data_IF_647026703076
#
_entry.id   IF_647026703076
#
_cell.length_a   1.000
_cell.length_b   1.000
_cell.length_c   1.000
_cell.angle_alpha   90.00
_cell.angle_beta   90.00
_cell.angle_gamma   90.00
#
_symmetry.space_group_name_H-M   'P 1'
#
loop_
_entity.id
_entity.type
_entity.pdbx_description
1 polymer ?
#
# COMPACT_ATOMS: atom_id res chain seq x y z
N UNK A 1 45.88 2.96 -39.58
CA UNK A 1 46.80 3.67 -39.45
C UNK A 1 46.11 5.21 -38.50
N UNK A 2 47.10 4.96 -37.32
CA UNK A 2 47.11 5.65 -36.19
C UNK A 2 46.10 5.70 -35.50
N UNK A 3 46.47 5.33 -34.12
CA UNK A 3 47.32 5.49 -32.77
C UNK A 3 47.14 6.70 -32.28
N UNK A 4 46.90 6.54 -30.88
CA UNK A 4 47.45 7.32 -29.85
C UNK A 4 46.23 6.84 -28.40
N UNK A 5 46.71 6.06 -27.53
CA UNK A 5 47.38 6.58 -27.01
C UNK A 5 46.99 7.25 -25.62
N UNK A 6 46.92 6.47 -24.28
CA UNK A 6 47.42 7.24 -23.19
C UNK A 6 46.56 8.37 -22.26
N UNK A 7 46.01 8.42 -21.35
CA UNK A 7 47.10 8.29 -19.88
C UNK A 7 46.22 7.81 -18.90
N UNK A 8 46.82 7.03 -18.00
CA UNK A 8 46.65 6.92 -16.65
C UNK A 8 46.68 8.07 -15.49
N UNK A 9 45.76 8.19 -14.95
CA UNK A 9 46.48 8.77 -13.78
C UNK A 9 45.07 8.04 -12.42
N UNK A 10 45.92 7.21 -11.78
CA UNK A 10 45.65 6.88 -10.64
C UNK A 10 45.21 8.21 -9.54
N UNK A 11 44.61 8.46 -8.77
CA UNK A 11 45.08 9.10 -7.58
C UNK A 11 43.65 8.21 -6.37
N UNK A 12 45.01 7.21 -5.78
CA UNK A 12 44.38 7.21 -4.39
C UNK A 12 44.51 8.21 -3.49
N UNK A 13 43.04 8.16 -2.75
CA UNK A 13 42.93 8.64 -1.56
C UNK A 13 42.56 8.17 -0.47
N UNK A 14 43.13 7.34 0.57
CA UNK A 14 42.69 6.47 1.66
C UNK A 14 42.38 7.94 2.69
N UNK A 15 41.40 7.80 3.55
CA UNK A 15 41.39 8.15 5.17
C UNK A 15 40.12 7.48 5.23
N UNK A 16 40.03 6.48 6.13
CA UNK A 16 39.78 6.71 7.37
C UNK A 16 38.97 7.16 8.39
N UNK A 17 38.25 6.61 9.10
CA UNK A 17 37.54 6.96 10.69
C UNK A 17 36.86 7.88 10.64
N UNK A 18 35.62 7.42 10.96
CA UNK A 18 35.58 7.90 12.86
C UNK A 18 33.91 6.99 12.95
N UNK A 19 33.75 5.80 13.75
CA UNK A 19 32.67 5.77 15.00
C UNK A 19 31.45 7.39 15.23
N UNK A 20 30.66 7.05 15.12
CA UNK A 20 29.62 8.12 15.78
C UNK A 20 28.76 7.69 16.17
N UNK A 21 28.23 7.37 17.00
CA UNK A 21 27.40 6.99 17.86
C UNK A 21 26.34 8.10 18.48
N UNK A 22 25.07 8.37 17.98
CA UNK A 22 24.38 9.28 18.81
C UNK A 22 23.36 9.21 18.37
N UNK A 23 22.46 8.18 19.41
CA UNK A 23 21.52 8.61 20.14
C UNK A 23 20.75 10.24 20.33
N UNK A 24 20.04 10.69 19.48
CA UNK A 24 19.34 12.04 19.73
C UNK A 24 18.03 12.04 19.36
N UNK A 25 16.82 11.37 20.17
CA UNK A 25 15.92 11.88 20.65
C UNK A 25 15.40 12.79 20.42
N UNK A 26 15.13 14.01 19.54
CA UNK A 26 14.19 14.74 19.25
C UNK A 26 12.92 14.53 19.18
N UNK A 27 11.96 14.72 19.98
CA UNK A 27 10.82 14.91 19.94
C UNK A 27 10.49 16.19 20.06
N UNK A 28 10.37 16.52 19.09
CA UNK A 28 9.31 18.07 18.22
C UNK A 28 7.99 18.05 17.87
N UNK A 29 7.06 18.08 18.84
CA UNK A 29 5.58 18.49 18.39
C UNK A 29 5.11 19.79 17.89
N UNK A 30 4.20 19.55 16.96
CA UNK A 30 3.58 20.54 16.40
C UNK A 30 2.80 20.51 14.67
N UNK A 31 1.45 20.02 15.20
CA UNK A 31 0.89 20.13 14.23
C UNK A 31 0.25 20.00 12.59
N UNK A 32 -1.03 19.20 12.28
CA UNK A 32 -1.86 19.03 11.49
C UNK A 32 -1.17 18.79 9.75
N UNK A 33 -1.12 17.77 9.70
CA UNK A 33 -0.57 17.13 8.81
C UNK A 33 -1.07 15.45 8.17
N UNK A 34 -1.53 14.40 6.95
CA UNK A 34 -1.75 13.64 7.02
C UNK A 34 -0.63 12.65 7.66
N UNK A 35 -0.58 12.30 8.65
CA UNK A 35 0.55 11.36 8.84
C UNK A 35 0.27 9.84 8.33
N UNK A 36 1.06 9.62 6.91
CA UNK A 36 1.19 8.39 6.98
C UNK A 36 2.31 7.96 7.50
N UNK A 37 1.24 6.75 8.90
CA UNK A 37 2.23 6.00 9.77
C UNK A 37 2.86 5.12 8.64
N UNK A 38 4.47 5.04 8.65
CA UNK A 38 5.12 3.92 7.94
C UNK A 38 5.49 3.28 9.01
N UNK A 39 4.73 2.02 9.69
CA UNK A 39 4.99 1.26 10.35
C UNK A 39 6.38 0.35 10.17
N UNK A 40 7.31 0.56 9.59
CA UNK A 40 8.58 -0.86 9.79
C UNK A 40 8.90 -1.52 10.37
N UNK A 41 8.02 -2.29 10.41
CA UNK A 41 8.41 -3.68 11.27
C UNK A 41 9.29 -4.70 10.35
N UNK A 42 9.89 -4.78 10.84
CA UNK A 42 11.30 -5.13 10.20
C UNK A 42 11.46 -6.60 9.18
N UNK A 43 11.28 -6.27 7.89
CA UNK A 43 11.60 -7.24 6.73
C UNK A 43 11.25 -7.30 5.50
N UNK A 44 10.16 -6.88 5.20
CA UNK A 44 9.44 -6.37 4.00
C UNK A 44 8.54 -5.11 3.77
N UNK A 45 9.05 -4.05 3.14
CA UNK A 45 8.96 -3.46 2.64
C UNK A 45 7.24 -3.21 2.05
N UNK A 46 6.41 -3.33 2.84
CA UNK A 46 4.14 -3.44 2.15
C UNK A 46 4.56 -2.52 1.48
N UNK A 47 4.12 -2.24 0.06
CA UNK A 47 4.52 -1.13 -1.11
C UNK A 47 2.99 -1.33 -1.65
N UNK A 48 2.34 -1.56 -0.35
CA UNK A 48 0.57 -0.64 -0.43
C UNK A 48 0.57 0.51 0.92
N UNK A 49 -0.19 1.34 0.28
CA UNK A 49 -0.74 2.68 1.09
C UNK A 49 -1.96 2.19 1.82
N UNK A 50 -1.40 2.47 3.57
CA UNK A 50 -2.77 2.88 4.46
C UNK A 50 -2.96 3.96 4.27
N UNK A 51 -4.87 4.24 4.47
CA UNK A 51 -5.25 5.52 3.89
C UNK A 51 -6.54 5.26 5.08
N UNK A 52 -7.43 6.33 5.57
CA UNK A 52 -8.70 6.78 6.41
C UNK A 52 -9.58 6.06 5.75
N UNK A 53 -10.78 5.88 5.90
CA UNK A 53 -12.20 5.64 5.64
C UNK A 53 -12.37 6.75 4.59
N UNK A 54 -12.37 7.82 5.35
CA UNK A 54 -12.34 9.48 4.91
C UNK A 54 -12.05 9.56 3.50
N UNK A 55 -10.56 9.35 3.57
CA UNK A 55 -9.81 9.34 2.31
C UNK A 55 -10.27 8.38 1.11
N UNK A 56 -10.36 7.03 1.31
CA UNK A 56 -11.51 6.53 0.60
C UNK A 56 -12.67 6.65 -0.22
N UNK A 57 -13.16 7.42 1.09
CA UNK A 57 -14.62 8.25 0.46
C UNK A 57 -14.49 8.92 -0.67
N UNK A 58 -13.33 9.60 -0.20
CA UNK A 58 -12.72 11.24 -1.02
C UNK A 58 -12.49 10.85 -2.34
N UNK A 59 -11.85 9.32 -2.73
CA UNK A 59 -10.81 8.85 -3.99
C UNK A 59 -12.42 8.51 -4.55
N UNK A 60 -13.22 7.81 -4.16
CA UNK A 60 -14.33 7.14 -4.79
C UNK A 60 -15.27 8.54 -5.41
N UNK A 61 -15.41 9.56 -4.12
CA UNK A 61 -16.64 10.47 -4.94
C UNK A 61 -15.70 11.27 -5.71
N UNK A 62 -14.37 11.43 -6.13
CA UNK A 62 -13.60 12.40 -6.92
C UNK A 62 -13.85 12.16 -8.57
N UNK A 63 -14.47 10.90 -8.96
CA UNK A 63 -14.20 10.64 -10.06
C UNK A 63 -12.90 9.84 -10.56
N UNK A 64 -12.00 9.68 -9.61
CA UNK A 64 -10.94 9.03 -10.60
C UNK A 64 -11.45 7.31 -10.60
N UNK A 65 -10.44 6.46 -11.36
CA UNK A 65 -10.85 5.37 -11.89
C UNK A 65 -10.16 4.44 -10.63
N UNK A 66 -11.22 3.84 -10.00
CA UNK A 66 -10.47 2.94 -8.58
C UNK A 66 -11.45 1.52 -8.64
N UNK A 67 -10.99 0.66 -8.25
CA UNK A 67 -11.68 -0.83 -8.01
C UNK A 67 -12.27 -0.69 -6.55
N UNK A 68 -12.74 -0.82 -5.72
CA UNK A 68 -13.26 -1.00 -4.31
C UNK A 68 -13.46 -2.77 -4.20
N UNK A 69 -12.20 -3.41 -3.28
CA UNK A 69 -12.63 -4.62 -3.05
C UNK A 69 -12.25 -4.77 -1.91
N UNK A 70 -13.58 -5.73 -1.73
CA UNK A 70 -14.10 -6.14 -0.27
C UNK A 70 -13.22 -8.16 -0.02
N UNK A 71 -12.61 -8.24 1.39
CA UNK A 71 -11.99 -9.17 0.99
C UNK A 71 -12.60 -10.23 2.09
N UNK A 72 -13.49 -9.58 3.07
CA UNK A 72 -14.58 -10.72 3.48
C UNK A 72 -15.45 -11.96 3.13
N UNK A 73 -16.29 -12.48 3.98
CA UNK A 73 -16.57 -13.77 3.19
C UNK A 73 -18.17 -13.34 2.19
N UNK A 74 -18.79 -14.42 1.43
CA UNK A 74 -19.57 -13.61 0.80
C UNK A 74 -20.75 -13.29 1.70
N UNK A 75 -20.71 -14.40 2.85
CA UNK A 75 -22.55 -14.28 4.19
C UNK A 75 -22.38 -12.83 4.41
N UNK A 76 -21.30 -12.10 4.72
CA UNK A 76 -20.59 -10.97 5.22
C UNK A 76 -20.64 -10.01 4.32
N UNK A 77 -21.22 -10.11 2.51
CA UNK A 77 -20.78 -9.27 1.47
C UNK A 77 -22.22 -9.03 1.38
N UNK A 78 -23.05 -10.40 1.24
CA UNK A 78 -24.87 -10.16 1.19
C UNK A 78 -25.18 -9.74 2.10
N UNK A 79 -24.98 -9.54 3.52
CA UNK A 79 -25.35 -8.64 4.34
C UNK A 79 -25.39 -7.03 4.10
N UNK A 80 -24.12 -6.54 3.54
CA UNK A 80 -24.27 -5.71 3.28
C UNK A 80 -22.41 -5.17 3.23
N UNK A 81 -22.62 -4.23 1.86
CA UNK A 81 -20.97 -4.05 1.01
C UNK A 81 -21.05 -2.53 0.57
N UNK A 82 -20.17 -2.17 0.86
CA UNK A 82 -19.75 -0.42 -0.18
C UNK A 82 -20.57 -0.70 -1.43
N UNK A 83 -21.03 0.60 -2.03
CA UNK A 83 -21.52 -0.14 -3.12
C UNK A 83 -20.11 0.01 -4.63
N UNK A 84 -20.92 -0.61 -5.53
CA UNK A 84 -19.50 -0.88 -6.37
C UNK A 84 -18.77 -1.75 -6.12
N UNK A 85 -18.44 -2.29 -5.08
CA UNK A 85 -17.29 -3.43 -4.57
C UNK A 85 -17.42 -4.59 -5.00
N UNK A 86 -16.52 -5.21 -5.58
CA UNK A 86 -15.99 -6.63 -5.89
C UNK A 86 -16.01 -7.48 -4.65
N UNK A 87 -16.11 -8.59 -4.52
CA UNK A 87 -15.58 -9.40 -3.59
C UNK A 87 -14.26 -10.58 -3.69
N UNK A 88 -13.71 -10.37 -3.38
CA UNK A 88 -12.60 -11.72 -3.29
C UNK A 88 -12.00 -11.64 -1.92
N UNK A 89 -12.58 -13.19 -1.55
CA UNK A 89 -12.20 -13.58 -0.18
C UNK A 89 -10.55 -13.52 0.26
N UNK A 90 -9.83 -12.49 1.24
CA UNK A 90 -8.59 -12.53 1.18
C UNK A 90 -7.68 -13.92 1.27
N UNK A 91 -8.39 -15.46 1.72
CA UNK A 91 -7.71 -16.09 1.39
C UNK A 91 -7.77 -16.58 -0.77
N UNK A 92 -8.19 -16.03 -1.16
CA UNK A 92 -8.39 -16.40 -2.47
C UNK A 92 -7.78 -15.48 -3.43
N UNK A 93 -7.38 -14.39 -3.29
CA UNK A 93 -6.47 -13.24 -3.77
C UNK A 93 -5.22 -14.00 -4.43
N UNK A 94 -5.10 -14.83 -4.18
CA UNK A 94 -3.68 -15.40 -5.22
C UNK A 94 -4.33 -16.08 -6.16
N UNK A 95 -5.69 -16.77 -5.99
CA UNK A 95 -5.76 -17.85 -7.28
C UNK A 95 -7.03 -16.78 -8.56
N UNK A 96 -7.76 -15.83 -7.70
CA UNK A 96 -8.70 -14.86 -8.19
C UNK A 96 -8.27 -13.52 -8.86
N UNK A 97 -7.57 -12.79 -7.95
CA UNK A 97 -7.44 -11.60 -8.17
C UNK A 97 -6.85 -11.26 -9.53
N UNK A 98 -6.23 -12.14 -10.31
CA UNK A 98 -5.43 -11.83 -11.99
C UNK A 98 -6.47 -11.91 -13.00
N UNK A 99 -7.34 -12.97 -12.31
CA UNK A 99 -8.50 -12.81 -13.54
C UNK A 99 -9.61 -11.70 -13.28
N UNK A 100 -9.65 -11.46 -11.76
CA UNK A 100 -11.22 -10.74 -11.63
C UNK A 100 -10.40 -9.16 -11.61
N UNK A 101 -9.29 -8.54 -11.62
CA UNK A 101 -8.20 -7.17 -11.68
C UNK A 101 -7.34 -7.27 -12.78
N UNK A 102 -7.89 -7.87 -13.77
CA UNK A 102 -6.41 -7.66 -14.61
C UNK A 102 -5.81 -6.73 -15.06
N UNK A 103 -6.02 -5.39 -14.69
CA UNK A 103 -5.07 -4.17 -14.94
C UNK A 103 -4.68 -3.95 -13.46
N UNK A 104 -3.20 -4.37 -13.44
CA UNK A 104 -2.21 -4.51 -12.30
C UNK A 104 -2.20 -3.18 -12.06
N UNK A 105 -1.90 -2.19 -12.37
CA UNK A 105 -1.83 -0.29 -12.27
C UNK A 105 -2.91 0.31 -11.57
N UNK A 106 -4.19 -0.34 -11.89
CA UNK A 106 -5.20 0.76 -11.85
C UNK A 106 -5.31 0.32 -9.86
N UNK A 107 -6.21 1.70 -9.52
CA UNK A 107 -5.96 1.49 -8.20
C UNK A 107 -7.27 0.91 -7.44
N UNK A 108 -6.28 0.34 -6.20
CA UNK A 108 -7.62 -0.67 -5.73
C UNK A 108 -7.55 -0.19 -4.27
N UNK A 109 -8.89 0.44 -3.91
CA UNK A 109 -9.15 0.33 -2.53
C UNK A 109 -9.41 -1.19 -1.86
N UNK A 110 -8.85 -1.43 -0.58
CA UNK A 110 -8.88 -2.88 -0.15
C UNK A 110 -9.00 -2.60 1.35
N UNK A 111 -10.56 -3.38 1.15
CA UNK A 111 -11.39 -2.89 2.89
C UNK A 111 -11.44 -4.86 3.42
N UNK A 112 -12.51 -4.90 4.84
CA UNK A 112 -12.52 -5.94 5.02
C UNK A 112 -13.58 -5.90 6.27
N UNK A 113 -13.88 -6.25 7.29
CA UNK A 113 -14.40 -6.13 8.56
C UNK A 113 -13.72 -5.36 9.15
N UNK A 114 -12.69 -5.38 9.76
CA UNK A 114 -12.21 -4.68 11.00
C UNK A 114 -10.39 -4.35 10.23
N UNK A 115 -9.77 -4.30 9.23
CA UNK A 115 -8.92 -4.31 8.65
C UNK A 115 -7.95 -5.60 8.90
N UNK A 116 -7.64 -6.73 9.44
CA UNK A 116 -6.63 -7.19 9.88
C UNK A 116 -6.94 -8.36 7.95
N UNK A 117 -7.84 -8.45 7.61
CA UNK A 117 -7.70 -9.19 6.43
C UNK A 117 -7.29 -8.29 5.19
N UNK A 118 -7.71 -7.48 5.09
CA UNK A 118 -7.63 -6.32 4.12
C UNK A 118 -5.82 -5.92 4.03
N UNK A 119 -5.50 -6.00 5.40
CA UNK A 119 -3.75 -5.98 5.19
C UNK A 119 -2.92 -7.10 4.50
N UNK A 120 -3.56 -7.93 4.85
CA UNK A 120 -2.99 -9.62 4.35
C UNK A 120 -3.32 -10.02 2.53
N UNK A 121 -4.63 -9.02 2.46
CA UNK A 121 -4.75 -9.37 0.78
C UNK A 121 -4.20 -8.33 0.24
N UNK A 122 -3.75 -6.89 1.08
CA UNK A 122 -2.90 -6.29 0.16
C UNK A 122 -2.02 -6.54 -0.18
N UNK A 123 -1.35 -6.98 1.01
CA UNK A 123 0.33 -7.39 1.03
C UNK A 123 -0.17 -8.97 -0.43
N UNK A 124 -0.63 -9.59 -0.35
CA UNK A 124 -0.66 -10.67 -1.64
C UNK A 124 -0.91 -10.12 -3.08
N UNK A 125 -1.69 -8.97 -3.26
CA UNK A 125 -1.91 -8.01 -4.15
C UNK A 125 -0.51 -7.46 -5.06
N UNK A 126 0.28 -6.34 -3.73
CA UNK A 126 1.53 -6.47 -4.14
C UNK A 126 2.80 -7.55 -4.35
N UNK A 127 2.20 -8.68 -3.47
CA UNK A 127 3.15 -9.83 -4.14
C UNK A 127 2.95 -9.99 -5.76
N UNK A 128 1.38 -10.46 -5.58
CA UNK A 128 1.15 -10.81 -7.32
C UNK A 128 1.57 -9.42 -8.71
N UNK A 129 2.10 -8.32 -8.12
CA UNK A 129 2.52 -7.07 -8.51
C UNK A 129 1.70 -5.91 -9.35
N UNK A 130 0.68 -6.01 -8.49
CA UNK A 130 -0.34 -4.72 -8.04
C UNK A 130 0.46 -3.53 -7.93
N UNK A 131 0.55 -2.41 -8.17
CA UNK A 131 1.51 -1.56 -8.24
C UNK A 131 0.68 -0.38 -7.53
N UNK A 132 -0.59 0.06 -7.22
CA UNK A 132 -1.33 0.99 -6.65
C UNK A 132 -2.57 0.30 -5.69
N UNK A 133 -2.12 0.22 -4.43
CA UNK A 133 -3.33 -0.67 -3.58
C UNK A 133 -3.03 0.34 -2.41
N UNK A 134 -4.22 0.81 -1.98
CA UNK A 134 -4.71 1.53 -1.09
C UNK A 134 -5.38 0.48 0.33
N UNK A 135 -5.21 0.21 1.26
CA UNK A 135 -5.97 -0.25 2.28
C UNK A 135 -6.76 0.83 2.93
N UNK A 136 -7.68 0.82 3.42
CA UNK A 136 -8.87 1.48 4.22
C UNK A 136 -9.16 0.88 5.79
N UNK A 137 -8.74 -0.04 6.07
CA UNK A 137 -10.03 -0.67 7.31
C UNK A 137 -10.35 -1.39 7.26
N UNK A 138 -11.68 -1.45 7.77
CA UNK A 138 -12.82 -1.86 7.83
C UNK A 138 -14.09 -1.05 7.80
N UNK A 139 -15.33 -2.21 6.89
CA UNK A 139 -16.45 -1.69 6.97
C UNK A 139 -17.40 -1.13 8.15
N UNK A 140 -16.82 -1.66 9.43
CA UNK A 140 -17.06 -1.12 10.95
C UNK A 140 -17.20 0.24 11.34
N UNK A 141 -16.07 1.25 10.93
CA UNK A 141 -15.41 2.42 10.33
C UNK A 141 -16.18 3.19 9.43
N UNK A 142 -16.78 2.32 8.47
CA UNK A 142 -17.69 3.24 7.11
C UNK A 142 -18.94 3.87 7.96
N UNK A 143 -18.92 5.03 7.82
CA UNK A 143 -20.03 5.70 8.16
C UNK A 143 -20.98 6.33 6.64
N UNK A 144 -21.00 5.93 5.77
CA UNK A 144 -21.49 6.32 4.68
C UNK A 144 -22.19 4.90 3.71
N UNK A 145 -22.73 5.22 3.08
CA UNK A 145 -23.47 4.28 2.28
C UNK A 145 -23.08 2.80 2.17
N UNK A 146 -23.76 1.62 2.34
CA UNK A 146 -23.86 0.74 2.27
C UNK A 146 -25.31 -0.23 1.80
N UNK A 147 -25.04 -0.83 0.68
CA UNK A 147 -25.98 -1.35 -0.08
C UNK A 147 -25.87 -3.06 0.51
N UNK A 148 -26.84 -4.09 -0.40
CA UNK A 148 -27.05 -5.52 -0.09
C UNK A 148 -27.55 -5.93 -1.70
#
# INVERSE_FOLDING_TARGET
>A
MKKILCIISAILCIILTACGNDSSIGIIGGADGPTSIIVAEKGEKSMYEQITAEEAKKIMDSGEEHIILDTREQEEFDDGHIPNAILIPYTEIENKAEEMLPDKDKLILVYCRSGRRSKIAAENLVKLGYTNVKEFGGIIDWKYEVVK
#
